data_IF_816915988021
#
_entry.id   IF_816915988021
#
_cell.length_a   1.000
_cell.length_b   1.000
_cell.length_c   1.000
_cell.angle_alpha   90.00
_cell.angle_beta   90.00
_cell.angle_gamma   90.00
#
_symmetry.space_group_name_H-M   'P 1'
#
loop_
_entity.id
_entity.type
_entity.pdbx_description
1 polymer ?
#
# COMPACT_ATOMS: atom_id res chain seq x y z
N UNK A 1 -35.98 6.29 8.45
CA UNK A 1 -34.64 7.04 7.90
C UNK A 1 -34.15 6.24 7.14
N UNK A 2 -33.13 6.88 5.99
CA UNK A 2 -32.27 6.29 5.48
C UNK A 2 -30.96 6.54 5.90
N UNK A 3 -30.64 5.41 6.51
CA UNK A 3 -29.26 5.16 6.71
C UNK A 3 -28.02 5.99 7.08
N UNK A 4 -27.49 6.79 7.33
CA UNK A 4 -26.42 7.68 6.86
C UNK A 4 -25.14 6.98 5.69
N UNK A 5 -24.67 8.03 5.12
CA UNK A 5 -23.25 8.13 4.82
C UNK A 5 -22.26 6.84 5.42
N UNK A 6 -21.61 5.98 4.42
CA UNK A 6 -20.57 5.69 5.71
C UNK A 6 -19.14 6.12 4.57
N UNK A 7 -17.87 6.46 5.43
CA UNK A 7 -16.47 6.63 4.83
C UNK A 7 -15.51 5.78 5.57
N UNK A 8 -15.01 4.87 4.92
CA UNK A 8 -14.46 4.02 5.61
C UNK A 8 -13.16 3.98 5.36
N UNK A 9 -12.45 4.63 6.94
CA UNK A 9 -10.76 4.89 6.14
C UNK A 9 -9.76 3.09 5.83
N UNK A 10 -9.36 3.48 5.34
CA UNK A 10 -8.09 1.87 5.24
C UNK A 10 -6.53 2.23 5.43
N UNK A 11 -6.75 3.00 6.24
CA UNK A 11 -5.14 3.09 7.00
C UNK A 11 -4.11 1.90 6.51
N UNK A 12 -3.48 1.04 5.65
CA UNK A 12 -2.87 0.16 5.70
C UNK A 12 -1.72 -0.32 7.57
N UNK A 13 -2.05 -1.45 7.74
CA UNK A 13 -0.96 -1.92 8.30
C UNK A 13 -0.87 -1.40 9.73
N UNK A 14 -1.72 -0.40 10.11
CA UNK A 14 -1.71 -0.08 11.50
C UNK A 14 -1.87 -1.19 12.46
N UNK A 15 -1.07 -1.55 13.42
CA UNK A 15 -0.85 -1.97 14.25
C UNK A 15 -1.88 -1.55 15.70
N UNK A 16 -2.52 -2.35 16.37
CA UNK A 16 -3.46 -1.86 17.30
C UNK A 16 -2.46 -1.64 18.76
N UNK A 17 -1.92 -2.51 18.64
CA UNK A 17 -0.69 -2.21 19.68
C UNK A 17 0.09 -0.64 19.90
N UNK A 18 0.63 -0.29 18.79
CA UNK A 18 1.08 0.92 18.31
C UNK A 18 0.18 1.93 18.35
N UNK A 19 -1.46 1.78 18.24
CA UNK A 19 -2.75 2.65 18.39
C UNK A 19 -2.96 2.91 19.99
N UNK A 20 -3.00 1.81 20.61
CA UNK A 20 -3.26 1.71 21.92
C UNK A 20 -1.77 2.58 22.63
N UNK A 21 -1.27 2.26 22.60
CA UNK A 21 0.15 2.85 23.21
C UNK A 21 0.48 3.83 22.92
N UNK A 22 0.11 4.74 21.65
CA UNK A 22 0.29 6.33 20.75
C UNK A 22 -1.17 6.82 22.12
N UNK A 23 -2.21 6.59 21.46
CA UNK A 23 -3.81 6.67 22.36
C UNK A 23 -3.34 6.97 23.37
N UNK A 24 -3.24 6.17 24.57
CA UNK A 24 -2.77 6.18 25.82
C UNK A 24 -1.35 7.34 26.07
N UNK A 25 -0.40 7.34 25.38
CA UNK A 25 0.30 8.46 25.44
C UNK A 25 0.19 9.61 25.06
N UNK A 26 -1.61 9.87 24.27
CA UNK A 26 -1.57 11.16 24.16
C UNK A 26 -1.07 11.88 22.86
N UNK A 27 -0.73 11.20 22.53
CA UNK A 27 0.16 11.21 20.96
C UNK A 27 -1.13 11.43 19.66
N UNK A 28 -1.82 10.49 19.67
CA UNK A 28 -3.30 10.30 18.71
C UNK A 28 -4.58 11.10 18.93
N UNK A 29 -4.75 12.52 19.57
CA UNK A 29 -6.20 12.68 19.77
C UNK A 29 -7.07 12.20 19.01
N UNK A 30 -6.78 12.15 17.71
CA UNK A 30 -8.44 12.07 16.19
C UNK A 30 -8.76 10.80 16.67
N UNK A 31 -7.46 9.56 16.40
CA UNK A 31 -7.68 8.30 17.05
C UNK A 31 -8.44 7.96 18.52
N UNK A 32 -7.86 8.51 19.24
CA UNK A 32 -8.48 8.68 20.76
C UNK A 32 -10.49 9.32 20.54
N UNK A 33 -10.64 10.06 19.53
CA UNK A 33 -12.10 10.86 19.71
C UNK A 33 -12.46 9.75 19.15
N UNK A 34 -12.00 9.38 18.03
CA UNK A 34 -12.95 7.88 17.17
C UNK A 34 -13.33 7.15 17.97
N UNK A 35 -12.10 6.63 18.48
CA UNK A 35 -12.08 5.29 19.77
C UNK A 35 -13.13 5.11 20.64
N UNK A 36 -13.17 6.67 21.06
CA UNK A 36 -14.41 7.04 22.27
C UNK A 36 -15.75 7.11 21.46
N UNK A 37 -15.76 6.97 20.81
CA UNK A 37 -17.34 7.26 20.22
C UNK A 37 -17.45 6.15 19.03
N UNK A 38 -16.95 4.80 19.28
CA UNK A 38 -16.87 3.83 18.80
C UNK A 38 -17.04 2.36 19.06
N UNK A 39 -17.90 1.67 18.49
CA UNK A 39 -17.78 0.39 18.65
C UNK A 39 -16.40 0.17 17.66
N UNK A 40 -15.29 -0.96 19.18
CA UNK A 40 -13.91 -0.88 18.00
C UNK A 40 -13.78 -2.69 18.50
N UNK A 41 -13.09 -3.52 17.76
CA UNK A 41 -12.64 -4.89 17.79
C UNK A 41 -11.12 -4.78 17.12
N UNK A 42 -10.39 -5.63 17.61
CA UNK A 42 -8.99 -5.83 16.86
C UNK A 42 -9.84 -7.67 15.63
N UNK A 43 -9.82 -7.53 14.65
CA UNK A 43 -9.97 -8.00 13.35
C UNK A 43 -8.16 -9.29 13.47
N UNK A 44 -8.76 -10.31 12.72
CA UNK A 44 -7.90 -11.16 12.13
C UNK A 44 -8.03 -11.36 10.61
N UNK A 45 -7.01 -11.63 10.18
CA UNK A 45 -6.64 -11.77 8.90
C UNK A 45 -7.47 -13.30 8.70
N UNK A 46 -7.56 -13.56 7.34
CA UNK A 46 -7.76 -14.41 6.80
C UNK A 46 -6.73 -16.10 7.00
N UNK A 47 -5.59 -15.73 6.00
CA UNK A 47 -4.95 -16.44 6.24
C UNK A 47 -3.51 -15.54 7.54
N UNK A 48 -3.34 -16.39 8.12
CA UNK A 48 -2.64 -15.84 9.32
C UNK A 48 -0.87 -15.81 9.12
N UNK A 49 0.03 -16.07 8.29
CA UNK A 49 1.12 -16.89 7.55
C UNK A 49 1.44 -16.70 6.82
N UNK A 50 2.79 -16.41 6.30
CA UNK A 50 3.40 -16.46 5.47
C UNK A 50 3.22 -17.81 3.88
N UNK A 51 3.41 -17.88 3.27
CA UNK A 51 3.05 -16.63 1.98
C UNK A 51 1.95 -16.01 1.86
N UNK A 52 0.82 -16.40 2.46
CA UNK A 52 -0.47 -15.58 2.23
C UNK A 52 -1.21 -14.28 3.28
N UNK A 53 0.05 -14.40 4.25
CA UNK A 53 -0.20 -13.15 4.99
C UNK A 53 -0.22 -11.75 4.23
N UNK A 54 -0.45 -11.66 2.81
CA UNK A 54 0.32 -10.19 2.49
C UNK A 54 -1.30 -9.05 1.99
N UNK A 55 -1.04 -7.85 1.81
CA UNK A 55 -1.89 -6.76 2.37
C UNK A 55 -2.92 -7.19 0.61
N UNK A 56 -2.06 -7.31 -0.37
CA UNK A 56 -3.38 -7.37 -1.70
C UNK A 56 -4.16 -8.97 -1.49
N UNK A 57 -3.86 -10.13 -0.60
CA UNK A 57 -4.91 -10.74 -0.40
C UNK A 57 -5.89 -10.75 0.68
N UNK A 58 -5.55 -9.80 2.08
CA UNK A 58 -6.61 -9.67 2.58
C UNK A 58 -7.50 -8.46 2.59
N UNK A 59 -7.01 -7.51 1.93
CA UNK A 59 -7.90 -6.67 2.08
C UNK A 59 -8.83 -7.01 0.85
N UNK A 60 -8.46 -7.83 -0.54
CA UNK A 60 -9.79 -8.79 -1.53
C UNK A 60 -10.82 -9.31 -0.56
N UNK A 61 -10.23 -9.88 0.68
CA UNK A 61 -10.77 -10.95 1.38
C UNK A 61 -12.09 -9.87 2.53
N UNK A 62 -11.70 -8.82 2.86
CA UNK A 62 -12.44 -7.84 3.69
C UNK A 62 -13.38 -7.15 2.69
N UNK A 63 -12.99 -6.77 1.79
CA UNK A 63 -13.76 -6.21 0.62
C UNK A 63 -14.82 -7.15 -0.21
N UNK A 64 -14.39 -8.50 -0.31
CA UNK A 64 -15.67 -9.58 -0.61
C UNK A 64 -16.13 -9.98 0.41
N UNK A 65 -15.92 -10.27 1.52
CA UNK A 65 -16.13 -11.37 2.61
C UNK A 65 -16.09 -12.51 2.13
N UNK A 66 -15.51 -12.81 1.50
CA UNK A 66 -14.36 -14.07 0.99
C UNK A 66 -13.49 -14.47 1.17
N UNK A 67 -13.09 -15.57 1.60
CA UNK A 67 -11.71 -16.16 2.47
C UNK A 67 -10.99 -16.15 1.13
N UNK A 68 -9.72 -16.72 1.16
CA UNK A 68 -8.41 -16.45 0.35
C UNK A 68 -8.75 -17.90 -0.64
N UNK A 69 -9.01 -18.58 0.07
CA UNK A 69 -9.48 -20.03 -0.40
C UNK A 69 -11.07 -20.08 -1.64
N UNK A 70 -11.56 -18.98 -1.95
CA UNK A 70 -12.41 -19.32 -2.28
C UNK A 70 -12.17 -18.37 -3.91
N UNK A 71 -11.75 -17.05 -3.13
CA UNK A 71 -11.19 -16.27 -4.51
C UNK A 71 -9.61 -15.87 -5.05
N UNK A 72 -8.85 -16.33 -4.81
CA UNK A 72 -7.63 -17.18 -5.27
C UNK A 72 -6.68 -16.24 -5.59
N UNK A 73 -7.19 -14.51 -4.82
CA UNK A 73 -6.00 -13.23 -5.09
C UNK A 73 -4.98 -13.65 -4.67
N UNK A 74 -3.92 -13.86 -5.26
CA UNK A 74 -2.89 -14.50 -4.75
C UNK A 74 -1.27 -12.70 -4.88
N UNK A 75 -1.96 -11.75 -5.76
CA UNK A 75 -0.76 -10.72 -6.07
C UNK A 75 -1.73 -9.63 -6.40
N UNK A 76 -0.75 -8.94 -6.63
CA UNK A 76 -1.69 -7.08 -6.73
C UNK A 76 -2.29 -7.29 -8.36
N UNK A 77 -2.97 -6.71 -8.56
CA UNK A 77 -4.00 -6.33 -9.62
C UNK A 77 -4.69 -7.76 -10.23
N UNK A 78 -4.44 -8.72 -9.35
CA UNK A 78 -5.54 -9.73 -10.20
C UNK A 78 -7.24 -9.67 -9.27
N UNK A 79 -7.70 -8.58 -8.79
CA UNK A 79 -8.62 -8.51 -8.37
C UNK A 79 -9.93 -7.59 -9.27
N UNK A 80 -8.77 -7.31 -10.45
CA UNK A 80 -9.85 -6.25 -11.40
C UNK A 80 -10.04 -7.02 -12.49
N UNK A 81 -9.52 -8.27 -12.16
CA UNK A 81 -9.91 -10.12 -13.68
C UNK A 81 -10.96 -10.56 -12.62
N UNK A 82 -11.23 -10.61 -11.28
CA UNK A 82 -12.61 -11.65 -10.54
C UNK A 82 -13.74 -10.94 -11.29
N UNK A 83 -14.72 -11.71 -10.95
CA UNK A 83 -16.20 -11.58 -10.87
C UNK A 83 -16.45 -11.85 -9.50
N UNK A 84 -16.04 -11.55 -8.77
CA UNK A 84 -16.47 -12.05 -7.42
C UNK A 84 -16.97 -10.32 -7.02
N UNK A 85 -18.45 -10.65 -6.29
CA UNK A 85 -19.14 -9.49 -5.99
C UNK A 85 -18.81 -8.72 -4.30
N UNK A 86 -18.05 -7.88 -4.59
CA UNK A 86 -17.02 -6.88 -3.92
C UNK A 86 -18.56 -6.00 -3.04
N UNK A 87 -18.56 -5.36 -1.81
CA UNK A 87 -18.83 -4.36 -1.13
C UNK A 87 -19.56 -3.23 -1.99
N UNK A 88 -18.35 -2.51 -2.86
CA UNK A 88 -19.15 -1.45 -3.87
C UNK A 88 -20.29 -2.13 -5.03
N UNK A 89 -20.03 -3.17 -5.58
CA UNK A 89 -20.93 -3.82 -6.15
C UNK A 89 -21.97 -4.10 -6.25
N UNK A 90 -21.96 -4.59 -4.34
CA UNK A 90 -23.03 -5.03 -4.14
C UNK A 90 -23.88 -3.55 -3.52
N UNK A 91 -23.56 -2.69 -3.19
CA UNK A 91 -23.85 -1.23 -3.07
C UNK A 91 -24.60 -0.65 -4.66
N UNK A 92 -23.65 -0.76 -5.43
CA UNK A 92 -24.30 -0.39 -6.78
C UNK A 92 -25.67 -0.82 -7.32
N UNK A 93 -25.54 -2.29 -7.21
CA UNK A 93 -26.84 -2.85 -8.09
C UNK A 93 -27.87 -2.54 -7.07
N UNK A 94 -27.89 -1.88 -5.85
CA UNK A 94 -28.79 -1.41 -5.24
C UNK A 94 -29.35 0.03 -5.33
N UNK A 95 -28.69 0.85 -6.41
CA UNK A 95 -28.80 2.20 -6.43
C UNK A 95 -27.61 3.11 -6.10
N UNK A 96 -26.68 2.50 -5.09
CA UNK A 96 -26.13 3.39 -4.35
C UNK A 96 -25.09 3.64 -5.17
N UNK A 97 -24.46 5.73 -4.39
CA UNK A 97 -23.79 5.80 -5.15
C UNK A 97 -22.10 5.56 -4.37
N UNK A 98 -21.15 5.08 -5.28
CA UNK A 98 -20.22 4.65 -4.62
C UNK A 98 -18.81 5.40 -4.76
N UNK A 99 -17.58 5.33 -3.95
CA UNK A 99 -16.63 5.67 -4.20
C UNK A 99 -14.96 4.61 -3.65
N UNK A 100 -14.85 4.70 -4.89
CA UNK A 100 -13.20 3.85 -4.63
C UNK A 100 -12.15 4.86 -4.82
N UNK A 101 -11.36 5.49 -3.61
CA UNK A 101 -10.19 5.80 -3.86
C UNK A 101 -8.99 5.28 -3.04
N UNK A 102 -8.18 4.44 -4.11
CA UNK A 102 -7.37 3.81 -4.03
C UNK A 102 -7.48 2.34 -3.46
N UNK A 103 -8.40 1.82 -2.71
CA UNK A 103 -8.53 0.81 -2.31
C UNK A 103 -7.73 -0.79 -3.19
N UNK A 104 -7.21 -1.39 -2.32
CA UNK A 104 -5.90 -2.35 -2.83
C UNK A 104 -6.46 -3.25 -3.56
N UNK A 105 -6.10 -3.94 -4.47
CA UNK A 105 -7.25 -5.23 -5.60
C UNK A 105 -8.57 -4.83 -5.79
N UNK A 106 -9.34 -3.15 -5.78
CA UNK A 106 -10.57 -3.45 -5.84
C UNK A 106 -11.07 -3.77 -7.49
N UNK A 107 -11.79 -4.07 -7.81
CA UNK A 107 -12.44 -4.11 -9.40
C UNK A 107 -12.89 -2.96 -9.58
N UNK A 108 -12.87 -2.45 -11.19
CA UNK A 108 -13.34 -1.36 -11.35
C UNK A 108 -14.73 -0.93 -11.81
N UNK A 109 -15.05 0.26 -12.13
CA UNK A 109 -16.40 0.58 -11.83
C UNK A 109 -16.66 1.95 -12.47
N UNK A 110 -17.97 2.52 -13.34
CA UNK A 110 -17.74 3.62 -13.93
C UNK A 110 -19.50 3.06 -14.29
N UNK A 111 -20.05 3.45 -13.07
CA UNK A 111 -21.67 3.85 -12.77
C UNK A 111 -22.01 5.58 -12.62
N UNK A 112 -22.79 6.02 -13.07
CA UNK A 112 -23.57 7.87 -12.82
C UNK A 112 -23.07 7.82 -11.72
N UNK A 113 -22.53 8.99 -11.32
CA UNK A 113 -21.99 9.85 -10.02
C UNK A 113 -21.40 8.72 -8.90
N UNK A 114 -20.42 7.58 -9.45
CA UNK A 114 -19.50 7.11 -8.78
C UNK A 114 -18.55 7.35 -9.20
N UNK A 115 -17.12 7.12 -8.27
CA UNK A 115 -15.68 7.27 -8.39
C UNK A 115 -14.79 6.29 -8.55
N UNK A 116 -14.05 5.81 -8.86
CA UNK A 116 -13.35 4.61 -8.82
C UNK A 116 -11.69 5.38 -9.50
N UNK A 117 -11.06 5.28 -8.22
CA UNK A 117 -9.37 5.88 -8.37
C UNK A 117 -9.04 4.06 -7.79
N UNK A 118 -8.00 3.14 -9.34
CA UNK A 118 -7.38 2.20 -8.77
C UNK A 118 -6.37 2.36 -7.58
N UNK A 119 -6.21 1.38 -6.88
CA UNK A 119 -4.82 1.10 -6.24
C UNK A 119 -3.20 1.62 -7.16
N UNK A 120 -2.31 2.65 -6.69
CA UNK A 120 -1.36 2.66 -7.63
C UNK A 120 -0.75 1.71 -8.28
N UNK A 121 -0.87 -0.04 -7.74
CA UNK A 121 -0.50 -1.03 -8.06
C UNK A 121 -0.81 -1.30 -9.39
N UNK A 122 -1.78 -1.34 -9.46
CA UNK A 122 -2.81 -1.36 -10.86
C UNK A 122 -2.36 -0.74 -11.94
N UNK A 123 -2.09 -1.42 -13.37
CA UNK A 123 -2.18 -0.30 -14.52
C UNK A 123 -2.98 -0.49 -15.95
N UNK A 124 -4.48 -1.68 -15.24
CA UNK A 124 -5.19 -1.80 -16.42
C UNK A 124 -6.87 -1.62 -16.31
N UNK A 125 -6.50 -0.72 -15.11
CA UNK A 125 -8.01 0.05 -14.55
C UNK A 125 -7.98 1.48 -15.18
N UNK A 126 -9.08 1.79 -15.63
CA UNK A 126 -9.63 3.24 -16.03
C UNK A 126 -10.02 3.51 -14.75
N UNK A 127 -9.83 4.92 -14.24
CA UNK A 127 -10.53 5.94 -13.51
C UNK A 127 -11.73 6.10 -14.11
N UNK A 128 -12.74 6.54 -13.05
CA UNK A 128 -13.92 7.01 -13.48
C UNK A 128 -14.08 8.46 -12.23
N UNK A 129 -14.77 9.44 -12.41
CA UNK A 129 -15.19 9.85 -13.79
C UNK A 129 -13.68 10.22 -14.50
N UNK A 130 -13.20 10.51 -15.97
CA UNK A 130 -12.69 10.53 -16.87
C UNK A 130 -11.78 11.92 -16.23
N UNK A 131 -12.15 12.53 -15.32
CA UNK A 131 -11.74 13.74 -15.46
C UNK A 131 -10.66 13.72 -14.07
N UNK A 132 -10.36 12.90 -13.48
CA UNK A 132 -9.27 12.08 -12.48
C UNK A 132 -8.38 11.94 -12.72
N UNK A 133 -8.31 11.37 -14.16
CA UNK A 133 -7.10 10.98 -14.84
C UNK A 133 -5.52 10.87 -14.54
N UNK A 134 -5.37 12.98 -14.83
CA UNK A 134 -4.43 13.11 -14.73
C UNK A 134 -3.41 12.94 -13.41
N UNK A 135 -4.63 12.92 -12.25
CA UNK A 135 -4.36 12.65 -11.05
C UNK A 135 -3.59 11.20 -11.07
N UNK A 136 -4.66 10.16 -11.45
CA UNK A 136 -4.48 8.83 -11.45
C UNK A 136 -3.14 8.05 -12.19
N UNK A 137 -2.46 9.11 -13.42
CA UNK A 137 -1.19 9.01 -13.95
C UNK A 137 -0.01 9.45 -12.94
N UNK A 138 -0.50 10.38 -12.13
CA UNK A 138 0.64 11.27 -11.37
C UNK A 138 0.79 10.27 -9.90
N UNK A 139 -0.27 10.01 -9.16
CA UNK A 139 -0.15 8.82 -8.64
C UNK A 139 0.47 7.27 -8.46
N UNK A 140 0.42 6.96 -9.60
CA UNK A 140 0.58 5.81 -10.16
C UNK A 140 2.24 5.87 -9.93
N UNK A 141 2.81 7.02 -10.83
CA UNK A 141 4.02 6.70 -11.23
C UNK A 141 4.92 7.80 -10.06
N UNK A 142 4.42 8.12 -9.00
CA UNK A 142 4.75 8.76 -7.78
C UNK A 142 5.08 7.63 -7.16
N UNK A 143 3.66 6.54 -6.84
CA UNK A 143 4.29 5.58 -5.90
C UNK A 143 5.22 4.13 -6.89
N UNK A 144 5.21 4.07 -7.96
CA UNK A 144 5.86 2.72 -8.79
C UNK A 144 7.64 3.08 -8.70
N UNK A 145 7.72 4.92 -8.96
CA UNK A 145 9.27 4.90 -9.59
C UNK A 145 9.53 5.49 -8.03
N UNK A 146 9.14 5.50 -6.93
CA UNK A 146 9.01 6.49 -6.15
C UNK A 146 10.16 7.77 -6.04
N UNK A 147 11.14 7.78 -5.30
CA UNK A 147 12.08 9.15 -5.61
C UNK A 147 13.00 9.49 -6.90
N UNK A 148 12.90 8.33 -7.73
CA UNK A 148 13.49 8.42 -8.89
C UNK A 148 12.85 9.15 -10.15
N UNK A 149 11.74 8.99 -9.97
CA UNK A 149 10.34 10.00 -10.72
C UNK A 149 10.97 11.18 -11.18
N UNK A 150 10.99 11.25 -12.42
CA UNK A 150 11.56 12.34 -13.68
C UNK A 150 10.18 12.84 -14.35
N UNK A 151 9.93 13.95 -13.81
CA UNK A 151 9.22 14.53 -13.90
C UNK A 151 9.98 15.38 -15.47
N UNK A 152 8.26 15.30 -16.28
CA UNK A 152 8.40 16.77 -16.84
C UNK A 152 7.52 18.10 -16.73
N UNK A 153 8.23 18.82 -17.60
CA UNK A 153 7.41 20.60 -16.98
C UNK A 153 5.99 20.07 -17.60
N UNK A 154 5.57 19.96 -18.67
CA UNK A 154 4.42 19.72 -19.37
C UNK A 154 3.18 18.78 -18.08
N UNK A 155 3.98 17.96 -17.94
CA UNK A 155 3.14 16.76 -16.69
C UNK A 155 2.89 17.65 -15.17
N UNK A 156 3.95 18.13 -14.48
CA UNK A 156 3.72 18.92 -13.43
C UNK A 156 3.01 20.21 -13.68
N UNK A 157 3.04 20.91 -15.04
CA UNK A 157 1.96 22.47 -14.96
C UNK A 157 0.71 21.43 -15.33
N UNK A 158 0.02 20.39 -15.74
CA UNK A 158 -1.47 19.95 -15.86
C UNK A 158 -1.38 19.33 -14.56
N UNK A 159 -0.79 18.90 -13.71
CA UNK A 159 -1.19 18.44 -12.36
C UNK A 159 -1.17 19.60 -11.58
N UNK A 160 -0.79 20.39 -11.45
CA UNK A 160 -0.60 21.75 -10.44
C UNK A 160 -2.24 22.18 -11.13
N UNK A 161 -2.49 22.23 -12.67
CA UNK A 161 -4.21 23.02 -12.66
C UNK A 161 -4.74 22.41 -12.32
N UNK A 162 -4.65 20.44 -12.91
CA UNK A 162 -5.53 19.72 -12.16
C UNK A 162 -5.55 19.77 -10.47
N UNK A 163 -4.82 19.97 -10.05
CA UNK A 163 -4.88 20.08 -8.44
C UNK A 163 -5.39 21.00 -7.56
N UNK A 164 -5.24 22.33 -8.36
CA UNK A 164 -5.72 23.79 -7.62
C UNK A 164 -7.33 23.98 -8.26
N UNK A 165 -8.19 23.13 -9.26
CA UNK A 165 -9.46 22.87 -9.17
C UNK A 165 -9.78 21.43 -9.13
N UNK A 166 -9.15 21.03 -8.10
CA UNK A 166 -9.87 19.50 -7.49
C UNK A 166 -8.95 19.57 -6.20
N UNK A 167 -9.39 20.61 -5.30
CA UNK A 167 -9.67 21.08 -3.79
C UNK A 167 -8.17 20.80 -3.13
N UNK A 168 -6.91 21.37 -3.99
CA UNK A 168 -5.88 21.27 -2.84
C UNK A 168 -5.65 22.30 -2.16
N UNK A 169 -5.46 21.75 -1.21
CA UNK A 169 -5.22 23.64 0.24
C UNK A 169 -4.05 23.60 0.27
N UNK A 170 -4.21 25.07 0.69
CA UNK A 170 -3.26 25.61 1.66
C UNK A 170 -1.58 25.47 2.62
N UNK A 171 -2.59 24.56 3.08
CA UNK A 171 -1.91 23.81 4.10
C UNK A 171 -1.24 22.61 3.64
N UNK A 172 -1.89 22.12 2.65
CA UNK A 172 -1.06 20.49 1.91
C UNK A 172 0.31 21.67 1.19
N UNK A 173 -0.01 22.51 0.54
CA UNK A 173 1.35 22.95 -0.17
C UNK A 173 2.22 23.75 0.81
N UNK A 174 1.87 24.01 2.11
CA UNK A 174 2.60 24.48 3.17
C UNK A 174 3.51 23.37 4.01
N UNK A 175 2.86 22.60 3.86
CA UNK A 175 3.42 21.46 4.33
C UNK A 175 4.72 20.36 3.51
N UNK A 176 4.16 20.45 2.05
CA UNK A 176 5.08 20.08 1.45
C UNK A 176 6.23 21.33 0.75
N UNK A 177 6.10 22.17 1.09
CA UNK A 177 7.46 23.67 1.00
C UNK A 177 8.43 23.07 2.34
N UNK A 178 7.32 23.13 3.66
CA UNK A 178 7.94 22.81 4.69
C UNK A 178 8.92 21.72 4.88
N UNK A 179 8.73 20.59 4.21
CA UNK A 179 9.29 19.47 4.16
C UNK A 179 10.58 19.55 3.44
N UNK A 180 10.43 19.90 1.86
CA UNK A 180 11.39 20.69 1.49
C UNK A 180 12.92 21.20 1.62
N UNK A 181 12.06 22.13 2.58
CA UNK A 181 12.84 23.35 3.81
C UNK A 181 13.56 22.22 5.04
N UNK A 182 13.11 21.33 5.36
CA UNK A 182 13.30 20.84 6.40
C UNK A 182 14.49 19.76 5.97
N UNK A 183 14.45 19.50 4.72
CA UNK A 183 15.66 18.06 4.56
C UNK A 183 16.91 19.36 3.50
N UNK A 184 16.38 20.42 3.13
CA UNK A 184 17.73 21.39 3.25
C UNK A 184 18.35 21.75 4.21
N UNK A 185 17.50 21.81 5.80
CA UNK A 185 18.17 22.73 6.86
C UNK A 185 18.31 21.74 7.52
N UNK A 186 17.76 20.54 7.83
CA UNK A 186 17.88 19.25 8.77
C UNK A 186 19.36 18.83 8.92
N UNK A 187 20.07 18.59 10.26
CA UNK A 187 21.18 17.57 10.05
C UNK A 187 21.20 16.41 9.85
N UNK A 188 20.36 15.61 10.41
CA UNK A 188 19.70 14.51 10.13
C UNK A 188 18.54 13.99 8.75
N UNK A 189 18.76 12.95 8.20
CA UNK A 189 17.80 12.47 7.10
C UNK A 189 16.39 12.36 7.46
N UNK A 190 15.88 13.54 6.56
CA UNK A 190 14.23 13.75 7.07
C UNK A 190 13.42 13.04 5.88
N UNK A 191 13.98 12.97 4.51
CA UNK A 191 13.64 12.59 3.41
C UNK A 191 11.98 11.51 3.61
N UNK A 192 12.41 10.65 4.39
CA UNK A 192 11.03 9.57 4.56
C UNK A 192 9.91 9.86 5.34
N UNK A 193 9.98 11.41 5.73
CA UNK A 193 8.72 12.41 5.66
C UNK A 193 7.94 12.56 4.42
N UNK A 194 8.37 12.75 3.61
CA UNK A 194 7.83 13.27 2.37
C UNK A 194 6.46 11.82 2.12
N UNK A 195 6.24 10.48 2.01
CA UNK A 195 5.14 9.78 2.00
C UNK A 195 4.54 10.20 2.28
N UNK A 196 3.91 11.29 3.48
CA UNK A 196 2.51 11.14 4.15
C UNK A 196 2.08 12.94 3.16
N UNK A 197 3.01 13.78 2.05
CA UNK A 197 2.72 14.61 1.44
C UNK A 197 1.65 13.96 0.20
N UNK A 198 2.07 12.96 -0.05
CA UNK A 198 1.05 12.52 -0.97
C UNK A 198 -0.02 11.86 -0.19
N UNK A 199 -0.23 11.52 0.72
CA UNK A 199 -1.31 11.50 1.50
C UNK A 199 -2.49 12.74 1.63
N UNK A 200 -1.85 13.49 1.63
CA UNK A 200 -2.53 15.13 1.88
C UNK A 200 -3.04 15.28 0.20
N UNK A 201 -2.01 15.20 -0.41
CA UNK A 201 -2.51 15.86 -1.88
C UNK A 201 -3.98 14.84 -2.13
N UNK A 202 -4.00 13.29 -2.18
CA UNK A 202 -4.81 12.57 -1.90
C UNK A 202 -6.39 12.78 -1.77
N UNK A 203 -6.08 13.29 -0.46
CA UNK A 203 -7.21 13.67 0.79
C UNK A 203 -7.80 15.15 0.31
N UNK A 204 -7.02 16.05 -0.28
CA UNK A 204 -7.51 17.44 -1.17
C UNK A 204 -8.23 16.80 -2.02
N UNK A 205 -8.09 15.62 -3.40
CA UNK A 205 -8.50 15.33 -4.25
C UNK A 205 -9.98 14.59 -3.88
N UNK A 206 -9.97 13.55 -2.80
CA UNK A 206 -10.78 12.85 -2.40
C UNK A 206 -12.06 13.65 -1.65
N UNK A 207 -11.48 14.91 -1.07
CA UNK A 207 -12.39 15.63 -0.22
C UNK A 207 -13.22 16.29 -1.57
N UNK A 208 -12.76 16.61 -2.86
CA UNK A 208 -13.41 17.60 -3.88
C UNK A 208 -14.49 16.44 -4.54
N UNK A 209 -13.68 15.31 -4.79
CA UNK A 209 -15.06 14.47 -5.73
C UNK A 209 -16.30 13.48 -4.45
N UNK A 210 -15.99 13.41 -3.11
CA UNK A 210 -16.90 13.28 -2.18
C UNK A 210 -18.05 14.61 -1.89
N UNK A 211 -17.40 15.74 -2.26
CA UNK A 211 -18.25 16.88 -2.04
C UNK A 211 -19.27 16.82 -3.40
N UNK A 212 -18.39 16.38 -4.52
CA UNK A 212 -19.35 16.76 -5.81
C UNK A 212 -20.22 15.70 -6.39
N UNK A 213 -19.76 14.16 -6.30
CA UNK A 213 -20.64 13.17 -6.26
C UNK A 213 -21.64 12.55 -5.03
N UNK A 214 -21.06 12.83 -3.93
CA UNK A 214 -21.97 12.79 -2.95
C UNK A 214 -22.43 11.14 -2.99
N UNK A 215 -21.28 10.56 -2.39
CA UNK A 215 -21.47 9.20 -2.53
C UNK A 215 -22.29 8.77 -1.18
N UNK A 216 -23.42 7.57 -0.71
CA UNK A 216 -22.92 6.87 0.41
C UNK A 216 -22.51 6.07 0.85
N UNK A 217 -21.36 5.86 0.44
CA UNK A 217 -20.29 4.56 0.76
C UNK A 217 -19.19 5.28 0.02
N UNK A 218 -18.20 5.54 0.82
CA UNK A 218 -16.90 6.06 0.24
C UNK A 218 -15.81 5.21 0.97
N UNK A 219 -14.47 5.13 0.02
CA UNK A 219 -13.22 4.12 0.80
C UNK A 219 -12.16 5.06 0.45
N UNK A 220 -11.40 5.22 1.57
CA UNK A 220 -9.94 6.34 1.86
C UNK A 220 -8.89 5.05 1.78
N UNK A 221 -7.83 4.70 1.04
CA UNK A 221 -6.59 4.22 1.21
C UNK A 221 -5.51 4.99 1.31
N UNK A 222 -4.72 4.41 2.39
CA UNK A 222 -2.97 5.35 2.42
C UNK A 222 -2.10 3.78 2.83
N UNK A 223 -1.34 3.89 2.27
CA UNK A 223 -0.37 2.76 2.58
C UNK A 223 1.05 3.61 3.34
N UNK A 224 1.47 5.15 3.09
CA UNK A 224 2.48 5.26 3.99
C UNK A 224 2.84 4.95 5.35
N UNK A 225 2.21 4.78 6.00
CA UNK A 225 2.71 4.09 7.93
C UNK A 225 3.62 3.18 6.92
N UNK A 226 2.62 2.01 6.33
CA UNK A 226 3.09 0.80 6.14
C UNK A 226 4.50 0.09 5.60
N UNK A 227 4.76 1.39 4.65
CA UNK A 227 6.28 1.60 4.30
C UNK A 227 7.02 2.19 5.16
N UNK A 228 6.76 2.93 6.03
CA UNK A 228 7.80 3.39 7.35
C UNK A 228 7.84 2.34 8.03
N UNK A 229 6.85 1.09 8.70
CA UNK A 229 6.77 0.63 9.51
C UNK A 229 7.88 -0.64 8.96
N UNK A 230 7.37 -1.33 7.14
CA UNK A 230 8.57 -1.70 7.37
C UNK A 230 10.00 -1.55 7.12
N UNK A 231 10.59 -0.29 7.11
CA UNK A 231 11.55 0.02 6.71
C UNK A 231 12.29 0.48 8.29
N UNK A 232 11.38 1.06 9.27
CA UNK A 232 11.90 1.89 10.69
C UNK A 232 11.67 1.10 11.86
N UNK A 233 10.85 -0.25 11.40
CA UNK A 233 10.51 -0.69 13.13
C UNK A 233 11.96 -1.17 13.93
N UNK A 234 13.38 -1.07 13.64
CA UNK A 234 14.08 -1.63 14.09
C UNK A 234 14.50 -0.50 15.12
N UNK A 235 14.32 1.05 14.79
CA UNK A 235 14.64 2.19 15.32
C UNK A 235 13.31 2.62 16.15
N UNK A 236 12.30 1.68 16.42
CA UNK A 236 11.36 1.73 16.84
C UNK A 236 11.33 0.97 18.02
N UNK A 237 11.86 -0.14 18.02
CA UNK A 237 12.24 -0.73 19.14
C UNK A 237 13.51 -1.55 19.17
N UNK A 238 14.24 -0.97 19.55
CA UNK A 238 15.95 -1.51 18.87
C UNK A 238 16.20 -2.63 19.60
N UNK A 239 15.82 -2.86 20.80
CA UNK A 239 15.74 -3.98 21.96
C UNK A 239 15.66 -5.78 20.85
N UNK A 240 14.66 -5.69 19.92
CA UNK A 240 13.91 -6.90 19.89
C UNK A 240 15.21 -7.16 18.34
N UNK A 241 16.24 -6.27 18.09
CA UNK A 241 16.86 -6.64 16.94
C UNK A 241 18.36 -7.08 17.91
N UNK A 242 19.54 -7.75 16.94
CA UNK A 242 20.13 -8.48 17.43
C UNK A 242 21.91 -7.44 16.96
N UNK A 243 21.50 -6.87 15.91
CA UNK A 243 22.53 -5.51 15.28
C UNK A 243 21.97 -4.20 16.27
N UNK A 244 23.09 -4.27 16.94
CA UNK A 244 22.99 -2.47 17.70
C UNK A 244 22.80 -1.01 16.64
N UNK A 245 21.35 -0.34 16.93
CA UNK A 245 20.86 0.59 16.16
C UNK A 245 22.40 1.72 16.51
N UNK A 246 23.19 2.15 15.77
CA UNK A 246 23.69 3.63 15.74
C UNK A 246 23.30 4.94 16.57
N UNK A 247 23.32 5.79 16.99
CA UNK A 247 23.20 7.07 17.56
C UNK A 247 22.78 7.91 16.20
N UNK A 248 23.59 8.48 15.44
CA UNK A 248 23.11 8.68 14.33
C UNK A 248 22.10 8.02 13.55
N UNK A 249 21.59 6.70 13.25
CA UNK A 249 20.34 5.91 12.57
C UNK A 249 19.18 6.32 14.06
N UNK A 250 19.79 6.40 14.98
CA UNK A 250 18.85 6.41 16.31
C UNK A 250 18.39 7.84 15.91
N UNK A 251 19.28 9.07 15.84
CA UNK A 251 18.45 10.27 15.78
C UNK A 251 17.72 10.50 14.62
N UNK A 252 18.02 9.99 13.22
CA UNK A 252 17.66 10.28 12.15
C UNK A 252 16.16 9.22 11.79
N UNK A 253 16.30 8.47 12.28
CA UNK A 253 15.51 7.28 12.46
C UNK A 253 14.13 6.87 13.47
N UNK A 254 14.55 7.12 14.70
CA UNK A 254 13.94 6.42 15.60
C UNK A 254 12.23 7.19 15.75
N UNK A 255 11.68 8.23 15.81
CA UNK A 255 10.11 8.82 15.37
C UNK A 255 9.73 8.54 13.82
N UNK A 256 10.11 7.48 13.27
CA UNK A 256 9.89 7.62 11.87
C UNK A 256 8.19 7.01 11.35
N UNK A 257 8.14 5.50 12.37
CA UNK A 257 7.08 5.08 12.58
C UNK A 257 5.90 6.18 13.29
N UNK A 258 6.31 6.41 14.43
CA UNK A 258 5.64 7.15 15.60
C UNK A 258 4.57 8.46 14.20
N UNK A 259 5.72 9.11 13.68
CA UNK A 259 5.24 10.24 12.75
C UNK A 259 4.30 9.71 11.82
N UNK A 260 4.16 8.73 11.13
CA UNK A 260 3.66 8.04 10.16
C UNK A 260 2.14 7.86 11.04
N UNK A 261 1.77 7.17 12.63
CA UNK A 261 0.58 7.70 13.33
C UNK A 261 0.46 8.91 13.15
N UNK A 262 1.29 9.59 14.07
CA UNK A 262 0.64 11.16 14.41
C UNK A 262 0.16 11.64 12.86
N UNK A 263 1.18 11.55 11.57
CA UNK A 263 0.28 11.99 10.09
C UNK A 263 -0.94 11.09 9.53
N UNK A 264 -1.41 9.91 9.92
CA UNK A 264 -2.88 9.81 10.08
C UNK A 264 -3.95 9.97 11.18
N UNK A 265 -3.16 10.19 12.11
CA UNK A 265 -3.87 10.92 13.14
C UNK A 265 -4.77 12.61 12.21
N UNK A 266 -3.32 13.27 12.33
CA UNK A 266 -4.16 14.53 11.15
C UNK A 266 -5.10 14.15 9.72
N UNK A 267 -4.92 13.45 9.16
CA UNK A 267 -5.77 12.88 7.92
C UNK A 267 -6.82 12.57 8.58
N UNK A 268 -7.04 11.91 9.70
CA UNK A 268 -8.39 11.54 10.58
C UNK A 268 -8.72 12.85 10.88
N UNK A 269 -8.34 14.14 11.62
CA UNK A 269 -8.54 14.92 11.88
C UNK A 269 -9.62 15.57 11.08
N UNK A 270 -9.06 15.60 9.64
CA UNK A 270 -9.64 16.35 8.54
C UNK A 270 -11.07 15.48 8.10
N UNK A 271 -10.77 14.30 8.00
CA UNK A 271 -11.83 13.03 7.97
C UNK A 271 -12.87 13.89 8.47
N UNK A 272 -12.94 14.11 9.72
CA UNK A 272 -14.25 14.29 10.89
C UNK A 272 -14.57 15.93 10.15
N UNK A 273 -14.17 16.84 9.66
CA UNK A 273 -14.48 17.84 8.64
C UNK A 273 -15.28 17.33 7.37
N UNK A 274 -14.33 16.33 6.74
CA UNK A 274 -15.57 15.80 5.43
C UNK A 274 -17.11 15.26 5.88
N UNK A 275 -16.95 14.32 6.98
CA UNK A 275 -17.65 13.67 7.20
C UNK A 275 -19.11 14.01 7.60
N UNK A 276 -18.10 15.39 8.57
CA UNK A 276 -19.65 15.92 9.23
C UNK A 276 -20.26 17.16 8.25
N UNK A 277 -19.95 17.52 7.63
CA UNK A 277 -20.73 18.45 6.17
C UNK A 277 -22.07 17.66 5.96
N UNK A 278 -21.95 15.86 6.20
CA UNK A 278 -22.99 15.60 5.31
C UNK A 278 -23.56 14.34 6.18
N UNK A 279 -23.21 14.35 7.50
CA UNK A 279 -23.42 13.67 8.70
C UNK A 279 -22.93 11.88 8.63
N UNK A 280 -21.94 11.79 7.56
CA UNK A 280 -21.71 10.51 7.37
C UNK A 280 -20.65 10.04 8.51
N UNK A 281 -21.03 8.44 9.05
CA UNK A 281 -20.38 7.80 9.93
C UNK A 281 -19.12 7.31 9.29
N UNK A 282 -17.93 7.47 10.27
CA UNK A 282 -16.53 6.76 9.68
C UNK A 282 -16.50 5.56 10.66
N UNK A 283 -16.06 4.93 9.43
CA UNK A 283 -15.61 3.15 9.54
C UNK A 283 -13.90 3.56 9.68
N UNK A 284 -12.76 3.01 10.40
CA UNK A 284 -11.89 2.53 10.28
C UNK A 284 -11.22 0.83 10.15
N UNK A 285 -10.29 0.81 9.24
CA UNK A 285 -10.22 -0.71 8.96
C UNK A 285 -8.55 -0.76 8.55
N UNK A 286 -7.88 -2.18 9.41
CA UNK A 286 -7.41 -2.27 8.86
C UNK A 286 -6.80 -3.65 8.25
N UNK A 287 -6.99 -4.37 7.23
CA UNK A 287 -6.98 -5.78 7.18
C UNK A 287 -5.46 -6.81 7.81
N UNK A 288 -4.61 -6.15 7.94
CA UNK A 288 -3.97 -7.09 9.04
C UNK A 288 -2.93 -5.92 9.77
N UNK A 289 -1.60 -6.07 10.03
CA UNK A 289 -0.86 -5.32 11.08
C UNK A 289 0.66 -5.33 10.77
N UNK A 290 1.49 -4.75 11.56
CA UNK A 290 2.62 -5.15 11.30
C UNK A 290 3.33 -5.41 12.62
N UNK A 291 4.46 -6.00 12.53
CA UNK A 291 5.46 -6.30 14.13
C UNK A 291 6.95 -5.71 13.66
N UNK A 292 7.36 -6.18 14.69
CA UNK A 292 9.26 -6.24 14.36
C UNK A 292 9.36 -7.78 13.62
N UNK A 293 10.05 -7.61 12.46
CA UNK A 293 10.42 -8.51 11.95
C UNK A 293 12.34 -8.86 12.39
N UNK A 294 12.12 -10.03 12.81
CA UNK A 294 13.64 -10.52 13.34
C UNK A 294 14.13 -12.28 12.59
N UNK A 295 13.37 -12.62 11.98
CA UNK A 295 13.28 -13.57 11.07
C UNK A 295 14.98 -13.87 10.54
N UNK A 296 15.64 -13.14 10.01
CA UNK A 296 16.97 -12.81 9.50
C UNK A 296 17.63 -12.10 9.63
N UNK A 297 17.60 -11.76 11.65
CA UNK A 297 18.64 -10.89 12.21
C UNK A 297 19.96 -12.04 12.51
N UNK A 298 19.92 -13.50 12.71
CA UNK A 298 21.37 -14.21 12.73
C UNK A 298 21.83 -14.48 11.19
N UNK A 299 21.37 -13.33 10.02
CA UNK A 299 22.04 -13.05 9.06
C UNK A 299 22.36 -11.93 8.61
N UNK A 300 22.37 -11.13 9.45
CA UNK A 300 22.65 -9.73 8.83
C UNK A 300 21.41 -8.82 8.76
N UNK A 301 20.17 -9.40 8.89
CA UNK A 301 19.13 -8.98 7.84
C UNK A 301 18.47 -9.44 7.12
N UNK A 302 17.43 -8.56 6.29
CA UNK A 302 17.04 -8.70 4.82
C UNK A 302 17.51 -7.42 4.12
N UNK A 303 18.09 -7.92 3.21
CA UNK A 303 17.99 -6.27 2.06
C UNK A 303 17.75 -6.78 0.95
N UNK A 304 17.37 -5.54 0.36
CA UNK A 304 16.67 -5.63 -0.83
C UNK A 304 17.45 -5.13 -2.06
N UNK A 305 17.92 -5.52 -3.32
CA UNK A 305 18.75 -4.94 -3.81
C UNK A 305 18.16 -4.44 -5.63
N UNK A 306 18.07 -3.48 -6.41
CA UNK A 306 17.41 -3.20 -7.31
C UNK A 306 18.38 -2.78 -8.03
N UNK A 307 18.02 -3.12 -9.47
CA UNK A 307 18.95 -2.47 -10.97
C UNK A 307 18.80 -0.94 -10.80
N UNK A 308 19.55 -0.06 -11.15
CA UNK A 308 19.68 1.75 -11.32
C UNK A 308 19.13 1.27 -12.42
N UNK A 309 18.80 0.40 -13.86
CA UNK A 309 18.29 0.16 -14.82
C UNK A 309 18.14 -0.56 -15.56
N UNK A 310 17.02 -1.67 -15.11
CA UNK A 310 16.56 -2.43 -15.18
C UNK A 310 16.03 -3.35 -16.74
N UNK A 311 16.31 -1.78 -17.87
CA UNK A 311 16.01 -2.22 -19.40
C UNK A 311 17.29 -2.22 -19.71
N UNK A 312 18.23 -1.69 -19.24
CA UNK A 312 19.63 -1.60 -19.87
C UNK A 312 20.45 -3.17 -18.99
N UNK A 313 19.92 -3.56 -17.76
CA UNK A 313 20.37 -4.74 -17.40
C UNK A 313 19.77 -6.21 -18.27
N UNK A 314 18.47 -5.68 -18.18
CA UNK A 314 17.97 -6.57 -19.28
C UNK A 314 18.48 -6.87 -20.68
N UNK A 315 18.74 -5.78 -21.32
CA UNK A 315 19.37 -5.84 -22.77
C UNK A 315 20.55 -6.75 -22.94
N UNK A 316 21.16 -6.30 -21.74
CA UNK A 316 22.88 -7.13 -21.21
C UNK A 316 22.21 -8.69 -21.39
N UNK A 317 22.06 -9.24 -20.70
CA UNK A 317 21.27 -10.38 -20.82
C UNK A 317 20.64 -10.33 -22.06
N UNK A 318 20.43 -9.99 -23.46
CA UNK A 318 19.99 -10.60 -24.42
C UNK A 318 18.41 -10.79 -24.12
N UNK A 319 17.92 -10.10 -23.61
CA UNK A 319 16.50 -10.54 -23.13
C UNK A 319 15.92 -9.34 -24.03
N UNK A 320 14.55 -10.02 -24.70
CA UNK A 320 13.50 -8.80 -25.42
C UNK A 320 12.47 -9.20 -24.69
N UNK A 321 11.18 -8.13 -24.49
CA UNK A 321 10.15 -8.13 -24.12
C UNK A 321 9.67 -6.92 -24.81
N UNK A 322 8.17 -7.06 -23.98
CA UNK A 322 7.44 -6.21 -25.31
C UNK A 322 6.77 -5.19 -24.23
N UNK A 323 6.99 -5.74 -22.98
CA UNK A 323 6.30 -4.25 -21.68
C UNK A 323 7.15 -5.03 -20.26
N UNK A 324 7.44 -3.79 -19.35
CA UNK A 324 8.24 -4.12 -18.03
C UNK A 324 7.55 -3.06 -17.16
N UNK A 325 7.21 -3.55 -15.64
CA UNK A 325 6.44 -2.85 -15.05
C UNK A 325 7.09 -3.27 -13.56
N UNK A 326 7.99 -2.53 -12.88
CA UNK A 326 8.16 -2.55 -11.87
C UNK A 326 6.87 -3.07 -10.48
N UNK A 327 6.99 -3.66 -9.54
CA UNK A 327 6.32 -4.42 -8.43
C UNK A 327 6.04 -3.67 -7.20
N UNK A 328 6.01 -4.47 -6.50
CA UNK A 328 6.50 -3.70 -4.70
C UNK A 328 7.44 -4.56 -4.73
N UNK A 329 8.70 -3.89 -3.78
CA UNK A 329 10.31 -3.70 -3.48
C UNK A 329 10.80 -4.16 -4.62
N UNK A 330 11.66 -5.42 -4.94
CA UNK A 330 12.07 -5.64 -5.65
C UNK A 330 12.35 -6.64 -6.98
N UNK A 331 10.93 -6.45 -7.03
CA UNK A 331 10.30 -7.24 -8.14
C UNK A 331 9.43 -6.61 -9.51
N UNK A 332 9.80 -7.26 -10.46
CA UNK A 332 9.28 -6.77 -11.87
C UNK A 332 8.14 -7.61 -12.94
N UNK A 333 7.31 -7.08 -13.70
CA UNK A 333 6.33 -7.67 -14.31
C UNK A 333 6.98 -7.98 -15.65
N UNK A 334 7.42 -8.63 -16.43
CA UNK A 334 7.97 -8.92 -17.86
C UNK A 334 6.39 -9.34 -19.03
N UNK A 335 6.22 -8.65 -19.87
CA UNK A 335 5.46 -8.92 -20.71
C UNK A 335 6.12 -9.59 -22.02
N UNK A 336 5.94 -11.03 -22.60
CA UNK A 336 6.62 -11.16 -24.18
C UNK A 336 5.17 -11.41 -25.12
N UNK A 337 6.00 -11.73 -25.83
CA UNK A 337 5.00 -11.91 -27.20
C UNK A 337 4.10 -13.50 -27.28
N UNK A 338 4.95 -13.98 -26.64
CA UNK A 338 4.53 -15.52 -26.67
C UNK A 338 5.07 -16.52 -25.84
N UNK A 339 4.67 -17.57 -25.27
CA UNK A 339 5.31 -18.06 -24.03
C UNK A 339 6.68 -18.46 -24.68
N UNK A 340 7.18 -18.90 -25.89
CA UNK A 340 8.76 -19.48 -26.34
C UNK A 340 9.68 -18.23 -26.06
N UNK A 341 9.44 -17.16 -26.23
CA UNK A 341 10.08 -15.73 -26.19
C UNK A 341 10.24 -15.57 -24.37
N UNK A 342 8.74 -15.75 -23.74
CA UNK A 342 9.20 -15.87 -22.10
C UNK A 342 10.36 -17.09 -21.43
N UNK A 343 10.06 -18.15 -21.85
CA UNK A 343 10.95 -19.64 -21.45
C UNK A 343 12.12 -19.34 -21.58
N UNK A 344 12.53 -18.59 -23.06
CA UNK A 344 14.16 -17.82 -23.30
C UNK A 344 14.52 -17.12 -22.24
N UNK A 345 13.85 -15.99 -21.79
CA UNK A 345 13.77 -14.91 -21.43
C UNK A 345 14.41 -15.56 -20.13
N UNK A 346 13.43 -16.22 -19.37
CA UNK A 346 13.56 -17.11 -17.91
C UNK A 346 15.30 -17.50 -17.93
N UNK A 347 15.33 -18.84 -18.87
CA UNK A 347 16.49 -19.53 -18.55
C UNK A 347 17.85 -17.82 -18.68
N UNK A 348 18.01 -16.86 -19.08
CA UNK A 348 18.78 -15.90 -19.21
C UNK A 348 18.72 -15.03 -18.24
N UNK A 349 17.16 -15.05 -17.17
CA UNK A 349 17.30 -14.03 -15.73
C UNK A 349 17.89 -15.31 -14.98
N UNK A 350 17.86 -16.28 -14.98
CA UNK A 350 17.98 -17.41 -14.12
C UNK A 350 19.24 -17.95 -13.90
N UNK A 351 20.46 -17.37 -14.82
CA UNK A 351 21.66 -17.63 -15.52
C UNK A 351 22.50 -16.84 -14.52
N UNK A 352 22.32 -15.56 -14.01
CA UNK A 352 23.06 -14.76 -13.88
C UNK A 352 23.57 -15.41 -11.84
N UNK A 353 25.09 -15.03 -11.73
CA UNK A 353 25.44 -16.04 -10.04
C UNK A 353 26.09 -14.47 -9.54
N UNK A 354 25.60 -14.51 -7.65
CA UNK A 354 26.31 -14.11 -7.29
C UNK A 354 27.00 -15.04 -6.04
N UNK A 355 28.03 -15.07 -5.33
CA UNK A 355 28.30 -15.68 -4.55
C UNK A 355 28.00 -17.49 -4.84
N UNK A 356 28.12 -17.89 -5.83
CA UNK A 356 28.00 -19.10 -6.51
C UNK A 356 26.13 -19.86 -6.14
N UNK A 357 25.43 -18.29 -5.58
CA UNK A 357 23.68 -18.83 -5.70
C UNK A 357 23.39 -17.73 -6.84
N UNK A 358 22.15 -18.53 -7.29
CA UNK A 358 21.34 -17.04 -8.70
C UNK A 358 21.03 -16.24 -7.98
N UNK A 359 21.40 -15.04 -9.20
CA UNK A 359 20.74 -13.47 -8.39
C UNK A 359 19.40 -13.03 -8.06
N UNK A 360 18.84 -14.16 -9.57
CA UNK A 360 17.25 -13.12 -9.58
C UNK A 360 16.56 -14.73 -9.29
N UNK A 361 15.87 -14.49 -8.54
CA UNK A 361 14.46 -15.29 -8.90
C UNK A 361 13.09 -15.03 -9.69
N UNK A 362 12.87 -16.04 -10.51
CA UNK A 362 11.66 -15.95 -11.61
C UNK A 362 10.43 -17.10 -11.80
N UNK A 363 9.32 -16.67 -11.69
CA UNK A 363 8.50 -17.27 -12.16
C UNK A 363 7.34 -17.11 -12.66
N UNK A 364 6.36 -17.77 -12.89
CA UNK A 364 5.39 -17.31 -13.93
C UNK A 364 4.48 -16.02 -13.35
N UNK A 365 4.32 -15.22 -13.99
CA UNK A 365 3.43 -13.95 -14.06
C UNK A 365 1.88 -14.70 -14.07
N UNK A 366 0.97 -13.85 -14.30
CA UNK A 366 -0.54 -13.69 -14.55
C UNK A 366 -1.37 -14.18 -15.62
N UNK A 367 -0.23 -13.97 -16.83
CA UNK A 367 -0.17 -14.78 -18.03
C UNK A 367 0.56 -15.63 -18.51
N UNK A 368 0.22 -16.38 -19.82
CA UNK A 368 1.05 -17.49 -20.21
C UNK A 368 2.55 -16.85 -20.40
N UNK A 369 1.89 -15.20 -21.04
CA UNK A 369 3.14 -14.44 -21.81
C UNK A 369 3.86 -13.53 -20.73
N UNK A 370 3.51 -13.71 -18.89
CA UNK A 370 4.36 -12.76 -18.09
C UNK A 370 5.25 -13.65 -17.64
N UNK A 371 6.26 -12.88 -17.38
CA UNK A 371 7.07 -13.41 -16.26
C UNK A 371 7.22 -12.75 -15.03
N UNK A 372 7.42 -12.77 -14.17
CA UNK A 372 8.42 -12.19 -12.33
C UNK A 372 9.68 -12.46 -12.71
N UNK A 373 9.91 -11.33 -11.85
CA UNK A 373 11.16 -11.57 -11.56
C UNK A 373 11.98 -10.18 -10.80
N UNK A 374 12.72 -10.89 -9.93
CA UNK A 374 13.22 -9.87 -8.77
C UNK A 374 14.71 -10.38 -8.08
N UNK A 375 15.47 -9.58 -7.75
CA UNK A 375 16.87 -9.91 -6.89
C UNK A 375 16.63 -10.69 -5.74
N UNK A 376 17.08 -11.86 -5.28
CA UNK A 376 17.00 -13.04 -4.63
C UNK A 376 17.96 -12.67 -3.51
N UNK A 377 18.70 -11.70 -3.63
CA UNK A 377 20.17 -11.47 -3.05
C UNK A 377 19.30 -10.51 -1.34
N UNK A 378 19.10 -11.14 -0.53
CA UNK A 378 18.87 -10.21 0.61
C UNK A 378 20.08 -10.39 2.05
N UNK A 379 21.30 -10.98 1.70
CA UNK A 379 22.62 -10.52 2.90
C UNK A 379 23.28 -9.57 2.37
N UNK A 380 23.58 -8.61 3.13
CA UNK A 380 24.58 -7.65 2.71
C UNK A 380 25.68 -8.12 2.04
N UNK A 381 26.24 -7.09 0.88
CA UNK A 381 27.05 -7.78 -0.11
C UNK A 381 28.05 -6.54 0.12
N UNK A 382 29.38 -6.58 0.28
CA UNK A 382 30.59 -5.65 0.11
C UNK A 382 30.44 -4.83 -0.98
N UNK A 383 31.18 -3.77 -0.69
CA UNK A 383 31.06 -2.68 -2.34
C UNK A 383 32.07 -3.14 -3.51
N UNK A 384 32.68 -4.41 -3.20
CA UNK A 384 33.65 -4.96 -4.47
C UNK A 384 32.69 -5.89 -4.58
N UNK A 385 31.66 -6.87 -4.21
CA UNK A 385 30.85 -8.22 -4.67
C UNK A 385 31.01 -7.74 -6.12
N UNK A 386 31.64 -9.20 -6.79
CA UNK A 386 31.06 -9.28 -8.04
C UNK A 386 30.08 -10.16 -8.18
N UNK A 387 29.23 -9.85 -9.60
CA UNK A 387 28.45 -11.32 -10.01
C UNK A 387 28.86 -11.57 -11.15
N UNK A 388 28.31 -12.83 -11.87
CA UNK A 388 28.39 -12.92 -13.23
C UNK A 388 27.16 -13.25 -14.06
N UNK A 389 27.64 -12.01 -15.45
CA UNK A 389 26.77 -12.02 -16.15
C UNK A 389 26.67 -13.01 -17.81
N UNK A 390 26.23 -13.44 -18.25
CA UNK A 390 26.71 -13.67 -19.90
C UNK A 390 26.28 -12.57 -20.66
N UNK A 391 27.35 -11.93 -21.44
CA UNK A 391 27.46 -10.73 -22.14
C UNK A 391 27.83 -11.68 -23.36
N UNK A 392 27.37 -11.70 -24.86
CA UNK A 392 27.95 -11.93 -25.97
C UNK A 392 28.39 -13.30 -26.04
N UNK A 393 27.51 -14.54 -25.20
CA UNK A 393 27.79 -15.92 -25.04
C UNK A 393 29.03 -16.17 -23.99
N UNK A 394 29.65 -15.29 -23.27
CA UNK A 394 30.85 -15.46 -22.36
C UNK A 394 30.34 -15.19 -21.08
N UNK A 395 30.53 -15.26 -20.16
CA UNK A 395 30.42 -15.46 -18.73
C UNK A 395 31.28 -14.41 -18.21
N UNK A 396 31.01 -13.02 -17.96
CA UNK A 396 31.70 -12.11 -17.17
C UNK A 396 31.47 -11.65 -16.24
N UNK A 397 32.76 -11.53 -15.12
CA UNK A 397 32.40 -10.84 -13.86
C UNK A 397 32.39 -9.15 -14.24
N UNK A 398 31.08 -8.92 -13.31
CA UNK A 398 30.76 -7.61 -13.52
C UNK A 398 30.81 -7.21 -11.68
N UNK A 399 30.90 -5.48 -11.71
CA UNK A 399 30.79 -5.05 -9.77
C UNK A 399 29.43 -5.21 -9.89
N UNK A 400 28.37 -5.83 -8.83
CA UNK A 400 27.03 -5.74 -8.25
C UNK A 400 26.48 -3.92 -8.57
N UNK A 401 27.40 -3.23 -7.17
CA UNK A 401 26.73 -2.07 -7.16
C UNK A 401 26.97 -1.05 -8.40
N UNK A 402 27.81 -1.55 -9.65
CA UNK A 402 27.26 -0.83 -10.56
C UNK A 402 26.30 -0.68 -11.20
N UNK A 403 25.64 -1.75 -11.45
CA UNK A 403 24.26 -2.18 -11.74
C UNK A 403 22.88 -2.19 -10.88
N UNK A 404 23.74 -2.39 -9.41
CA UNK A 404 22.26 -2.59 -8.62
C UNK A 404 22.42 -1.39 -7.60
N UNK A 405 21.55 -0.82 -6.67
CA UNK A 405 21.45 -0.19 -5.56
C UNK A 405 20.70 -0.61 -4.26
N UNK A 406 21.18 -0.54 -3.18
CA UNK A 406 20.72 -1.67 -1.68
C UNK A 406 19.52 -0.35 -1.63
N UNK A 407 18.18 -0.69 -0.84
CA UNK A 407 17.30 0.17 -1.18
C UNK A 407 17.48 0.23 0.43
N UNK A 408 17.41 1.39 0.70
CA UNK A 408 18.15 2.50 1.57
C UNK A 408 17.44 1.98 3.63
N UNK A 409 16.59 0.75 3.39
CA UNK A 409 15.99 -0.01 4.59
C UNK A 409 15.90 -1.22 4.49
N UNK A 410 17.04 -1.98 5.75
CA UNK A 410 16.92 -3.34 5.91
C UNK A 410 15.28 -3.65 6.22
N UNK A 411 14.39 -4.61 5.97
CA UNK A 411 13.24 -4.81 7.16
C UNK A 411 13.42 -5.27 8.11
N UNK A 412 12.70 -4.26 8.71
CA UNK A 412 12.82 -4.46 10.30
C UNK A 412 11.22 -4.55 10.51
N UNK A 413 10.22 -3.99 9.88
CA UNK A 413 8.80 -4.20 10.35
C UNK A 413 8.21 -5.58 8.77
N UNK A 414 7.54 -6.67 9.66
CA UNK A 414 6.85 -7.94 8.89
C UNK A 414 5.44 -7.53 9.59
N UNK A 415 4.70 -8.61 8.61
CA UNK A 415 3.10 -8.76 8.45
C UNK A 415 2.45 -9.69 9.91
N UNK A 416 1.82 -8.89 10.86
CA UNK A 416 0.98 -9.58 11.59
C UNK A 416 -0.54 -9.96 11.56
N UNK A 417 -0.84 -10.70 11.70
CA UNK A 417 -2.61 -11.35 11.41
C UNK A 417 -3.80 -10.44 11.65
N UNK A 418 -3.15 -9.56 13.31
CA UNK A 418 -3.86 -9.07 13.86
C UNK A 418 -4.30 -7.19 13.37
N UNK A 419 -5.59 -6.93 12.85
CA UNK A 419 -5.72 -5.54 12.54
C UNK A 419 -6.83 -5.04 13.53
N UNK A 420 -7.11 -3.84 12.60
CA UNK A 420 -8.28 -2.99 13.58
C UNK A 420 -9.67 -2.90 12.74
N UNK A 421 -10.63 -3.08 13.44
CA UNK A 421 -11.82 -2.54 12.95
C UNK A 421 -13.12 -1.76 13.87
N UNK A 422 -13.03 -0.47 13.75
CA UNK A 422 -13.67 0.73 14.44
C UNK A 422 -14.99 1.31 13.78
N UNK A 423 -16.05 1.23 14.72
CA UNK A 423 -17.14 1.99 13.85
C UNK A 423 -17.78 2.73 14.33
N UNK A 424 -18.05 3.99 14.24
CA UNK A 424 -18.54 5.12 14.58
C UNK A 424 -19.65 5.07 14.86
N UNK A 425 -20.24 4.50 16.21
CA UNK A 425 -21.66 4.11 16.76
C UNK A 425 -22.09 5.43 18.02
N UNK A 426 -21.09 6.28 18.38
CA UNK A 426 -22.06 7.30 19.50
C UNK A 426 -21.02 6.99 20.30
N UNK A 427 -20.62 5.92 21.05
CA UNK A 427 -20.36 5.36 22.31
C UNK A 427 -19.16 4.76 22.27
N UNK A 428 -18.23 4.56 23.27
CA UNK A 428 -17.05 3.84 23.31
C UNK A 428 -17.68 2.15 23.41
N UNK A 429 -17.45 1.42 22.87
CA UNK A 429 -17.31 0.00 23.50
C UNK A 429 -16.56 -1.22 22.67
N UNK A 430 -15.62 -1.93 23.09
CA UNK A 430 -14.66 -2.84 22.71
C UNK A 430 -15.41 -4.29 22.53
N UNK A 431 -15.09 -4.60 21.72
CA UNK A 431 -15.67 -6.40 21.90
C UNK A 431 -14.24 -7.44 22.34
N UNK A 432 -14.80 -8.13 22.81
CA UNK A 432 -13.68 -8.97 23.88
C UNK A 432 -12.80 -10.24 22.88
N UNK A 433 -13.47 -10.85 21.65
CA UNK A 433 -12.72 -11.69 20.79
C UNK A 433 -12.93 -10.79 19.57
N UNK A 434 -11.88 -11.71 18.92
CA UNK A 434 -11.17 -11.01 17.78
C UNK A 434 -12.00 -11.31 16.58
N UNK A 435 -12.11 -10.56 15.63
CA UNK A 435 -13.11 -10.58 14.82
C UNK A 435 -12.81 -11.11 13.87
N UNK A 436 -12.98 -11.59 12.57
CA UNK A 436 -12.78 -12.30 11.02
C UNK A 436 -12.79 -10.90 10.57
N UNK A 437 -11.67 -10.79 9.52
CA UNK A 437 -11.62 -9.83 8.39
C UNK A 437 -12.90 -9.47 7.47
N UNK A 438 -13.27 -10.98 7.15
CA UNK A 438 -14.22 -11.50 6.22
C UNK A 438 -15.81 -10.49 6.99
N UNK A 439 -15.92 -10.48 7.99
CA UNK A 439 -17.01 -10.23 8.71
C UNK A 439 -17.27 -8.62 8.53
N UNK A 440 -16.42 -7.60 8.28
CA UNK A 440 -16.47 -6.36 7.65
C UNK A 440 -17.48 -6.01 6.39
N UNK A 441 -17.65 -6.27 5.56
CA UNK A 441 -17.96 -5.75 4.15
C UNK A 441 -19.43 -6.41 4.45
N UNK A 442 -19.57 -7.40 4.71
CA UNK A 442 -21.36 -7.82 5.73
C UNK A 442 -21.70 -7.14 6.55
N UNK A 443 -20.83 -6.14 7.79
CA UNK A 443 -21.17 -5.35 8.37
C UNK A 443 -21.65 -3.98 7.85
N UNK A 444 -20.48 -3.62 6.88
CA UNK A 444 -21.15 -2.35 6.29
C UNK A 444 -22.16 -2.28 5.71
N UNK A 445 -22.66 -3.47 4.42
CA UNK A 445 -24.07 -4.08 3.95
C UNK A 445 -25.27 -3.86 5.38
N UNK A 446 -24.97 -4.64 5.98
CA UNK A 446 -26.20 -4.88 7.08
C UNK A 446 -26.15 -2.67 7.61
N UNK A 447 -25.54 -2.08 7.65
CA UNK A 447 -25.74 -0.51 8.08
C UNK A 447 -26.61 -0.12 6.87
N UNK A 448 -26.73 -0.09 5.67
CA UNK A 448 -27.66 -0.21 4.40
C UNK A 448 -29.20 -0.91 4.86
N UNK A 449 -29.35 -1.55 5.39
CA UNK A 449 -30.17 -2.68 5.64
C UNK A 449 -29.82 -3.92 4.80
N UNK A 450 -29.09 -4.16 4.09
CA UNK A 450 -28.57 -5.00 3.04
C UNK A 450 -28.04 -6.12 3.53
N UNK A 451 -27.72 -7.54 2.90
CA UNK A 451 -27.53 -8.38 3.03
C UNK A 451 -26.84 -9.32 1.87
N UNK A 452 -26.00 -10.63 2.17
CA UNK A 452 -25.28 -10.89 0.89
C UNK A 452 -25.00 -12.54 1.27
N UNK A 453 -25.85 -13.46 0.46
CA UNK A 453 -25.66 -14.50 0.49
C UNK A 453 -24.02 -15.02 0.11
N UNK A 454 -23.45 -14.84 -1.10
CA UNK A 454 -22.39 -14.73 -1.76
C UNK A 454 -21.07 -14.34 -0.63
N UNK A 455 -21.73 -13.32 0.52
CA UNK A 455 -19.98 -13.67 1.77
C UNK A 455 -19.92 -14.52 2.57
N UNK A 456 -19.23 -14.58 3.57
CA UNK A 456 -19.09 -15.66 4.25
C UNK A 456 -18.68 -15.46 5.36
N UNK A 457 -18.06 -13.91 5.49
CA UNK A 457 -18.45 -13.47 6.92
C UNK A 457 -19.81 -13.03 7.92
N UNK A 458 -19.76 -13.00 8.88
CA UNK A 458 -21.09 -12.85 9.75
C UNK A 458 -21.65 -10.87 9.43
N UNK A 459 -22.15 -10.27 9.75
CA UNK A 459 -22.44 -9.01 10.36
C UNK A 459 -22.55 -8.81 11.75
N UNK A 460 -21.50 -8.28 12.15
CA UNK A 460 -21.11 -7.57 13.66
C UNK A 460 -22.86 -6.89 14.35
N UNK A 461 -22.66 -7.51 14.93
CA UNK A 461 -23.95 -6.68 16.27
C UNK A 461 -23.37 -5.23 16.95
N UNK A 462 -23.06 -4.24 16.29
CA UNK A 462 -22.51 -3.09 16.97
C UNK A 462 -23.43 -2.02 17.58
N UNK A 463 -24.19 -2.71 18.32
CA UNK A 463 -25.36 -1.91 19.28
C UNK A 463 -25.03 -2.91 20.74
#
# INVERSE_FOLDING_TARGET
>A
MTAPPVILLEFNELSPQLLDRWIDAGDLPNFKRLRDSSTICVTEADELGAPNLEPWIQWYSLHTGLPFKEHGVFRLSEGAKLTDASVWDILLNHGMRVMNFSSMNCRGFDQPGSVFLPDPWNDQQAVSPGDLAPFGVFLKKAIQEQSNARWGVAELAGLTKFLLGHGLRASTVAAAVSQVVSEKTSKVPVSWKRVHILDRILLDVFAHYYERERPQFATFFSNSTAHLQHAYWRYLEPAKFSEPVSDTDSAAYGDAVKYGYQAMDLLLERMFEIAGKRGARLMFATALSQQAYTAYEGRGGRHYYRPHDVASLLRSMGVTYQAIQPVMAHQYILTFADAQQKAEAMKRIDEPHVNGRQLFDSSDGHTPQNLIFGSQVYAALPPDQMFTLRMNSELVPQRFFDHFYELDATKSGGHHPDGCFWVQTGEHRRLSDKVSILDVAPTILGHFGLTSEVMRGRQLQLN
#
